data_IF_621495305321
#
_entry.id   IF_621495305321
#
_cell.length_a   1.000
_cell.length_b   1.000
_cell.length_c   1.000
_cell.angle_alpha   90.00
_cell.angle_beta   90.00
_cell.angle_gamma   90.00
#
_symmetry.space_group_name_H-M   'P 1'
#
loop_
_entity.id
_entity.type
_entity.pdbx_description
1 polymer ?
#
# COMPACT_ATOMS: atom_id res chain seq x y z
N UNK A 1 40.65 -47.11 21.84
CA UNK A 1 41.61 -45.89 22.51
C UNK A 1 41.26 -44.66 21.51
N UNK A 2 40.65 -43.99 21.70
CA UNK A 2 40.84 -42.19 21.48
C UNK A 2 42.01 -41.81 22.45
N UNK A 3 42.58 -40.89 21.76
CA UNK A 3 42.30 -39.48 22.38
C UNK A 3 42.48 -38.57 21.28
N UNK A 4 42.02 -37.39 21.64
CA UNK A 4 41.79 -36.14 21.24
C UNK A 4 42.32 -35.28 20.00
N UNK A 5 42.13 -34.06 19.88
CA UNK A 5 42.66 -32.57 19.25
C UNK A 5 43.66 -33.33 17.61
N UNK A 6 42.66 -31.93 16.59
CA UNK A 6 42.24 -30.39 16.91
C UNK A 6 41.60 -30.20 15.87
N UNK A 7 40.34 -29.42 16.26
CA UNK A 7 39.94 -28.66 15.34
C UNK A 7 40.49 -27.53 14.76
N UNK A 8 41.45 -27.20 13.32
CA UNK A 8 41.88 -26.11 13.38
C UNK A 8 41.07 -25.88 11.95
N UNK A 9 39.98 -24.65 12.07
CA UNK A 9 39.69 -23.86 11.02
C UNK A 9 40.93 -23.07 10.00
N UNK A 10 41.09 -23.76 8.54
CA UNK A 10 41.79 -23.31 7.88
C UNK A 10 41.43 -21.92 7.70
N UNK A 11 41.82 -20.64 8.05
CA UNK A 11 41.61 -19.55 7.43
C UNK A 11 41.32 -19.37 6.23
N UNK A 12 40.71 -18.45 6.04
CA UNK A 12 40.39 -17.38 4.82
C UNK A 12 41.58 -16.85 4.80
N UNK A 13 42.78 -17.16 4.07
CA UNK A 13 43.92 -16.58 4.10
C UNK A 13 43.09 -15.84 2.62
N UNK A 14 43.09 -14.34 3.12
CA UNK A 14 43.20 -13.25 2.04
C UNK A 14 44.23 -13.43 1.07
N UNK A 15 44.36 -13.90 -0.04
CA UNK A 15 45.56 -14.45 -0.72
C UNK A 15 45.22 -12.88 -1.69
N UNK A 16 45.89 -12.13 -1.38
CA UNK A 16 46.22 -10.76 -2.79
C UNK A 16 46.63 -11.76 -3.67
N UNK A 17 45.60 -11.90 -4.27
CA UNK A 17 45.75 -12.04 -5.99
C UNK A 17 46.44 -10.74 -6.52
N UNK A 18 48.16 -11.07 -7.19
CA UNK A 18 48.46 -10.77 -7.85
C UNK A 18 48.20 -10.23 -9.57
N UNK A 19 48.18 -9.28 -9.76
CA UNK A 19 47.56 -9.18 -11.49
C UNK A 19 48.46 -9.78 -11.88
N UNK A 20 49.79 -10.17 -12.52
CA UNK A 20 50.16 -11.40 -12.83
C UNK A 20 49.98 -13.07 -13.11
N UNK A 21 49.48 -13.02 -11.57
CA UNK A 21 49.12 -14.62 -10.96
C UNK A 21 47.39 -14.54 -11.69
N UNK A 22 46.70 -13.85 -12.30
CA UNK A 22 45.82 -13.54 -12.89
C UNK A 22 45.27 -13.58 -13.54
N UNK A 23 46.91 -12.97 -14.28
CA UNK A 23 47.08 -12.75 -16.00
C UNK A 23 47.71 -14.48 -16.45
N UNK A 24 48.36 -15.08 -15.78
CA UNK A 24 48.54 -16.59 -16.14
C UNK A 24 47.48 -17.68 -16.11
N UNK A 25 46.67 -17.46 -15.35
CA UNK A 25 45.48 -18.43 -15.14
C UNK A 25 44.72 -17.88 -16.03
N UNK A 26 44.68 -16.88 -16.67
CA UNK A 26 43.63 -16.35 -18.09
C UNK A 26 44.26 -17.00 -19.43
N UNK A 27 45.45 -17.07 -19.19
CA UNK A 27 46.15 -17.80 -20.54
C UNK A 27 46.39 -19.25 -20.07
N UNK A 28 46.53 -19.71 -19.62
CA UNK A 28 46.14 -21.05 -19.23
C UNK A 28 44.94 -21.84 -19.24
N UNK A 29 43.94 -21.02 -19.05
CA UNK A 29 41.99 -21.13 -19.04
C UNK A 29 41.88 -19.99 -20.42
N UNK A 30 41.73 -20.33 -21.47
CA UNK A 30 41.07 -19.69 -22.66
C UNK A 30 39.79 -19.63 -23.14
N UNK A 31 38.96 -20.92 -22.49
CA UNK A 31 37.48 -21.17 -22.44
C UNK A 31 37.08 -20.22 -21.21
N UNK A 32 37.88 -19.69 -20.26
CA UNK A 32 37.45 -19.44 -19.13
C UNK A 32 36.20 -18.00 -19.46
N UNK A 33 36.34 -17.22 -20.27
CA UNK A 33 34.78 -16.22 -20.46
C UNK A 33 34.08 -17.17 -21.55
N UNK A 34 33.77 -18.45 -22.05
CA UNK A 34 33.24 -18.84 -22.65
C UNK A 34 32.22 -19.34 -21.69
N UNK A 35 32.80 -20.13 -20.44
CA UNK A 35 32.45 -20.66 -19.25
C UNK A 35 31.27 -19.47 -18.21
N UNK A 36 31.87 -18.58 -18.22
CA UNK A 36 31.77 -17.04 -17.60
C UNK A 36 31.24 -16.05 -18.01
N UNK A 37 30.12 -16.14 -19.06
CA UNK A 37 29.66 -15.31 -20.10
C UNK A 37 29.09 -14.17 -19.02
N UNK A 38 28.64 -14.89 -17.84
CA UNK A 38 28.42 -13.14 -17.20
C UNK A 38 29.20 -12.27 -16.15
N UNK A 39 30.33 -13.15 -16.15
CA UNK A 39 31.67 -11.75 -15.97
C UNK A 39 32.05 -10.86 -17.00
N UNK A 40 32.04 -11.43 -18.16
CA UNK A 40 32.24 -10.79 -19.22
C UNK A 40 31.75 -9.44 -20.25
N UNK A 41 30.00 -10.34 -18.79
CA UNK A 41 28.81 -9.08 -19.20
C UNK A 41 29.17 -7.64 -17.82
N UNK A 42 29.99 -8.06 -17.12
CA UNK A 42 30.11 -7.67 -16.13
C UNK A 42 31.22 -6.20 -15.98
N UNK A 43 32.23 -7.19 -16.81
CA UNK A 43 33.88 -6.37 -16.69
C UNK A 43 33.71 -5.04 -17.98
N UNK A 44 34.61 -4.52 -17.93
CA UNK A 44 34.73 -2.93 -18.66
C UNK A 44 36.44 -3.86 -19.35
N UNK A 45 36.51 -4.09 -20.64
CA UNK A 45 37.41 -4.37 -21.73
C UNK A 45 37.60 -3.32 -22.48
N UNK A 46 38.45 -2.04 -22.11
CA UNK A 46 38.55 -1.40 -23.13
C UNK A 46 39.37 -1.53 -24.22
N UNK A 47 38.59 -1.29 -25.69
CA UNK A 47 39.20 -2.08 -26.89
C UNK A 47 40.05 -0.78 -27.22
N UNK A 48 41.10 -0.65 -27.29
CA UNK A 48 41.96 0.05 -28.33
C UNK A 48 41.52 0.52 -29.70
N UNK A 49 40.25 1.18 -29.52
CA UNK A 49 40.30 1.84 -31.00
C UNK A 49 40.78 2.94 -30.88
N UNK A 50 42.20 3.41 -30.66
CA UNK A 50 42.75 4.73 -31.18
C UNK A 50 41.42 6.02 -30.30
N UNK A 51 41.82 7.08 -31.22
CA UNK A 51 41.05 8.27 -31.02
C UNK A 51 39.26 8.52 -30.95
N UNK A 52 38.55 6.87 -31.66
CA UNK A 52 37.68 7.10 -32.19
C UNK A 52 36.56 5.65 -30.94
N UNK A 53 35.42 6.12 -30.68
CA UNK A 53 35.14 5.48 -29.80
C UNK A 53 34.14 4.86 -30.45
N UNK A 54 34.42 3.13 -29.80
CA UNK A 54 34.20 2.33 -30.78
C UNK A 54 32.59 2.10 -30.51
N UNK A 55 31.51 1.57 -31.93
CA UNK A 55 30.27 1.44 -32.05
C UNK A 55 29.77 0.30 -31.16
N UNK A 56 30.51 -0.73 -30.99
CA UNK A 56 30.48 -1.91 -30.77
C UNK A 56 30.09 -1.61 -29.12
N UNK A 57 31.44 -0.67 -28.41
CA UNK A 57 31.41 -0.15 -26.95
C UNK A 57 30.19 0.90 -26.43
N UNK A 58 29.56 1.40 -27.52
CA UNK A 58 28.45 2.14 -26.92
C UNK A 58 27.21 1.41 -27.82
N UNK A 59 27.39 0.31 -28.28
CA UNK A 59 26.09 -0.44 -28.28
C UNK A 59 26.09 -1.35 -26.95
N UNK A 60 27.15 -1.62 -26.32
CA UNK A 60 27.19 -2.76 -25.46
C UNK A 60 26.61 -2.00 -24.13
N UNK A 61 27.17 -0.74 -24.23
CA UNK A 61 26.93 0.12 -23.27
C UNK A 61 25.21 0.87 -22.68
N UNK A 62 24.88 0.97 -24.08
CA UNK A 62 23.51 0.83 -24.23
C UNK A 62 22.63 0.09 -24.30
N UNK A 63 22.82 -1.13 -24.38
CA UNK A 63 22.39 -2.56 -23.94
C UNK A 63 22.30 -2.71 -23.01
N UNK A 64 23.35 -2.58 -21.86
CA UNK A 64 23.30 -2.64 -20.73
C UNK A 64 22.42 -1.81 -19.73
N UNK A 65 22.44 -0.38 -20.50
CA UNK A 65 21.86 0.70 -19.52
C UNK A 65 20.51 0.29 -19.83
N UNK A 66 20.00 -0.01 -20.96
CA UNK A 66 18.63 -0.34 -21.13
C UNK A 66 18.01 -1.63 -20.64
N UNK A 67 18.46 -2.47 -20.35
CA UNK A 67 18.67 -3.91 -19.47
C UNK A 67 18.17 -3.59 -17.67
N UNK A 68 19.17 -2.66 -17.66
CA UNK A 68 19.06 -2.09 -16.11
C UNK A 68 17.50 -0.96 -15.58
N UNK A 69 17.23 -0.33 -17.10
CA UNK A 69 16.35 0.75 -16.77
C UNK A 69 15.09 -0.64 -16.94
N UNK A 70 15.46 -1.90 -17.40
CA UNK A 70 14.03 -2.62 -17.61
C UNK A 70 14.02 -3.42 -16.46
N UNK A 71 15.25 -4.14 -15.95
CA UNK A 71 14.83 -4.34 -14.70
C UNK A 71 14.32 -3.65 -13.38
N UNK A 72 14.81 -2.41 -13.70
CA UNK A 72 14.31 -1.49 -12.59
C UNK A 72 12.43 -1.14 -12.44
N UNK A 73 12.05 -1.51 -13.93
CA UNK A 73 10.53 -1.63 -14.14
C UNK A 73 10.51 -2.73 -13.89
N UNK A 74 10.35 -4.08 -13.34
CA UNK A 74 10.22 -4.95 -13.52
C UNK A 74 10.02 -5.50 -11.40
N UNK A 75 11.71 -4.45 -10.97
CA UNK A 75 11.27 -4.87 -9.79
C UNK A 75 10.24 -3.98 -9.14
N UNK A 76 9.99 -2.78 -9.65
CA UNK A 76 8.53 -1.45 -9.84
C UNK A 76 7.14 -2.26 -9.61
N UNK A 77 7.22 -2.87 -10.91
CA UNK A 77 6.02 -4.07 -10.97
C UNK A 77 5.82 -4.89 -10.07
N UNK A 78 6.79 -5.51 -9.42
CA UNK A 78 7.04 -6.40 -7.99
C UNK A 78 6.59 -5.99 -6.93
N UNK A 79 7.26 -4.74 -6.36
CA UNK A 79 6.55 -4.18 -5.28
C UNK A 79 5.10 -3.61 -5.41
N UNK A 80 4.52 -3.15 -6.31
CA UNK A 80 3.36 -2.50 -6.63
C UNK A 80 2.08 -3.86 -6.68
N UNK A 81 2.50 -4.97 -7.34
CA UNK A 81 2.30 -6.22 -7.07
C UNK A 81 1.80 -6.91 -5.48
N UNK A 82 2.86 -6.92 -4.94
CA UNK A 82 3.08 -7.51 -3.06
C UNK A 82 2.38 -5.65 -2.60
N UNK A 83 1.99 -4.46 -2.69
CA UNK A 83 1.42 -3.92 -2.07
C UNK A 83 0.01 -4.27 -2.20
N UNK A 84 -0.31 -4.32 -3.52
CA UNK A 84 -1.73 -4.99 -4.11
C UNK A 84 -2.07 -6.21 -3.46
N UNK A 85 -1.59 -7.08 -3.26
CA UNK A 85 -1.72 -8.48 -2.75
C UNK A 85 -1.96 -8.13 -1.34
N UNK A 86 -1.03 -7.44 -0.69
CA UNK A 86 -1.79 -7.20 0.97
C UNK A 86 -2.89 -6.40 1.16
N UNK A 87 -3.20 -5.64 0.27
CA UNK A 87 -4.07 -4.63 0.30
C UNK A 87 -5.24 -5.55 0.33
N UNK A 88 -5.18 -6.46 -0.46
CA UNK A 88 -6.61 -7.51 -1.37
C UNK A 88 -7.02 -8.40 0.01
N UNK A 89 -5.73 -8.78 0.63
CA UNK A 89 -5.81 -9.49 2.04
C UNK A 89 -6.40 -9.10 3.28
N UNK A 90 -6.29 -7.74 3.24
CA UNK A 90 -6.81 -6.95 4.33
C UNK A 90 -7.85 -6.86 3.83
N UNK A 91 -8.37 -6.12 2.79
CA UNK A 91 -9.80 -5.90 2.50
C UNK A 91 -10.70 -7.25 2.52
N UNK A 92 -10.40 -8.36 2.01
CA UNK A 92 -10.67 -9.69 2.62
C UNK A 92 -11.18 -10.05 3.77
N UNK A 93 -10.07 -9.52 4.46
CA UNK A 93 -10.36 -9.42 5.60
C UNK A 93 -11.26 -8.89 6.61
N UNK A 94 -11.46 -7.64 6.74
CA UNK A 94 -12.59 -6.79 7.27
C UNK A 94 -14.09 -7.18 6.15
N UNK A 95 -14.03 -7.28 5.00
CA UNK A 95 -14.94 -8.20 4.80
C UNK A 95 -15.63 -9.12 5.55
N UNK A 96 -14.92 -9.81 5.92
CA UNK A 96 -15.35 -11.38 6.21
C UNK A 96 -15.47 -11.03 7.66
N UNK A 97 -15.05 -9.88 8.66
CA UNK A 97 -15.57 -9.27 9.93
C UNK A 97 -16.48 -8.21 9.56
N UNK A 98 -16.72 -7.92 8.63
CA UNK A 98 -17.87 -6.67 8.73
C UNK A 98 -19.20 -8.25 8.36
N UNK A 99 -19.18 -8.99 7.87
CA UNK A 99 -20.40 -10.06 7.57
C UNK A 99 -20.78 -10.29 8.78
N UNK A 100 -19.88 -10.61 9.77
CA UNK A 100 -20.33 -11.33 10.91
C UNK A 100 -20.90 -10.40 12.08
N UNK A 101 -20.51 -9.13 11.64
CA UNK A 101 -21.65 -8.00 12.71
C UNK A 101 -23.28 -8.37 12.89
N UNK A 102 -23.42 -8.20 14.11
CA UNK A 102 -25.00 -7.70 14.68
C UNK A 102 -25.82 -7.30 14.35
N UNK A 103 -24.83 -5.89 14.52
CA UNK A 103 -25.87 -4.72 15.00
C UNK A 103 -25.11 -3.53 14.56
N UNK A 104 -25.55 -2.50 14.08
CA UNK A 104 -24.70 -0.97 13.47
C UNK A 104 -23.98 -0.86 14.44
N UNK A 105 -24.06 -0.70 15.83
CA UNK A 105 -23.14 -0.73 17.24
C UNK A 105 -21.39 -1.19 16.54
N UNK A 106 -21.85 -2.61 16.78
CA UNK A 106 -20.29 -3.67 16.46
C UNK A 106 -20.18 -3.51 15.06
N UNK A 107 -20.72 -2.94 13.98
CA UNK A 107 -20.17 -2.97 13.03
C UNK A 107 -19.35 -1.33 12.87
N UNK A 108 -19.98 -0.23 13.45
CA UNK A 108 -18.89 0.90 14.20
C UNK A 108 -17.94 0.69 14.29
N UNK A 109 -18.05 -0.08 15.98
CA UNK A 109 -16.23 -0.62 16.60
C UNK A 109 -15.55 -1.23 16.03
N UNK A 110 -15.99 -2.28 15.04
CA UNK A 110 -15.19 -2.79 14.01
C UNK A 110 -14.53 -1.76 13.04
N UNK A 111 -15.45 -1.08 12.26
CA UNK A 111 -14.33 -0.33 11.97
C UNK A 111 -13.17 1.00 12.36
N UNK A 112 -14.12 1.42 13.28
CA UNK A 112 -12.96 2.20 13.94
C UNK A 112 -11.66 1.49 14.73
N UNK A 113 -11.78 0.25 15.18
CA UNK A 113 -10.64 -0.44 15.30
C UNK A 113 -9.51 -1.42 14.24
N UNK A 114 -10.69 -2.01 13.66
CA UNK A 114 -10.01 -2.63 12.49
C UNK A 114 -9.19 -2.26 11.27
N UNK A 115 -10.02 -1.04 10.99
CA UNK A 115 -8.97 -0.20 9.89
C UNK A 115 -7.50 0.11 10.39
N UNK A 116 -7.72 1.05 11.93
CA UNK A 116 -6.57 1.92 12.14
C UNK A 116 -5.25 0.67 11.69
N UNK A 117 -5.63 -0.58 12.42
CA UNK A 117 -4.65 -2.03 12.76
C UNK A 117 -4.58 -2.09 11.19
N UNK A 118 -5.28 -2.30 10.52
CA UNK A 118 -5.22 -3.05 9.42
C UNK A 118 -4.44 -2.23 7.64
N UNK A 119 -5.05 -0.72 8.01
CA UNK A 119 -4.67 0.24 7.03
C UNK A 119 -3.71 0.97 7.52
N UNK A 120 -3.13 0.54 8.28
CA UNK A 120 -1.80 1.66 9.16
C UNK A 120 -2.78 3.18 9.69
N UNK A 121 -3.97 3.34 9.72
CA UNK A 121 -4.76 4.48 9.63
C UNK A 121 -4.51 5.11 11.49
N UNK A 122 -3.93 6.20 11.58
CA UNK A 122 -4.15 6.92 12.77
C UNK A 122 -6.15 7.09 13.15
N UNK A 123 -6.67 7.10 12.28
CA UNK A 123 -8.41 7.26 12.89
C UNK A 123 -9.03 6.73 11.97
N UNK A 124 -9.94 6.27 12.26
CA UNK A 124 -11.14 5.48 11.17
C UNK A 124 -12.71 5.55 11.53
N UNK A 125 -13.59 5.86 11.07
CA UNK A 125 -14.78 5.95 12.16
C UNK A 125 -16.23 5.58 10.78
N UNK A 126 -16.52 5.08 11.12
CA UNK A 126 -18.38 5.36 10.39
C UNK A 126 -19.10 5.74 11.50
N UNK A 127 -19.63 7.13 10.37
CA UNK A 127 -20.60 7.87 11.34
C UNK A 127 -22.00 8.33 10.21
N UNK A 128 -23.18 8.42 10.72
CA UNK A 128 -24.49 9.04 10.19
C UNK A 128 -24.21 10.99 10.20
N UNK A 129 -24.77 10.88 8.55
CA UNK A 129 -25.27 12.32 8.94
C UNK A 129 -26.87 12.49 8.93
N UNK A 130 -26.97 13.14 9.90
CA UNK A 130 -28.91 12.76 10.28
C UNK A 130 -28.87 13.70 11.45
N UNK A 131 -30.03 13.04 11.79
CA UNK A 131 -30.28 14.15 13.20
C UNK A 131 -30.13 13.42 14.59
N UNK A 132 -29.24 14.31 15.54
CA UNK A 132 -28.61 13.67 16.47
C UNK A 132 -29.65 12.93 17.86
N UNK A 133 -29.56 11.90 17.99
CA UNK A 133 -30.38 11.50 18.77
C UNK A 133 -29.57 11.60 20.11
N UNK A 134 -29.79 11.67 21.79
CA UNK A 134 -29.18 12.68 22.90
C UNK A 134 -28.28 11.22 23.47
N UNK A 135 -29.00 9.93 23.34
CA UNK A 135 -28.13 8.73 24.05
C UNK A 135 -27.95 7.82 22.39
N UNK A 136 -27.31 7.92 21.44
CA UNK A 136 -27.50 7.06 20.75
C UNK A 136 -25.51 6.56 20.90
N UNK A 137 -25.37 5.14 20.99
CA UNK A 137 -24.45 4.71 20.91
C UNK A 137 -23.45 4.88 19.62
N UNK A 138 -24.52 5.19 18.63
CA UNK A 138 -24.11 5.25 17.44
C UNK A 138 -23.04 7.27 16.90
N UNK A 139 -22.52 7.39 16.42
CA UNK A 139 -21.76 8.39 16.15
C UNK A 139 -22.80 9.19 14.57
N UNK A 140 -23.45 10.31 15.67
CA UNK A 140 -24.77 10.99 14.38
C UNK A 140 -23.87 12.36 14.31
N UNK A 141 -23.89 12.68 13.42
CA UNK A 141 -23.21 14.17 12.88
C UNK A 141 -24.63 14.69 12.15
N UNK A 142 -24.67 15.99 12.97
CA UNK A 142 -25.91 17.32 12.05
C UNK A 142 -25.73 17.03 10.59
N UNK A 143 -27.05 16.63 9.13
CA UNK A 143 -26.96 16.64 8.53
C UNK A 143 -26.18 17.75 7.92
N UNK A 144 -26.91 19.06 8.32
CA UNK A 144 -26.47 20.55 8.04
C UNK A 144 -25.02 20.96 7.87
N UNK A 145 -24.78 20.74 8.91
CA UNK A 145 -23.21 20.50 9.27
C UNK A 145 -22.37 19.69 8.43
N UNK A 146 -22.86 18.30 8.47
CA UNK A 146 -21.57 17.84 8.01
C UNK A 146 -22.03 17.77 6.58
N UNK A 147 -22.79 18.52 5.75
CA UNK A 147 -23.19 19.10 4.14
C UNK A 147 -21.94 19.97 4.35
N UNK A 148 -22.25 21.36 4.85
CA UNK A 148 -21.72 22.68 4.96
C UNK A 148 -19.72 21.87 4.71
N UNK A 149 -19.66 20.89 5.92
CA UNK A 149 -17.90 20.95 5.98
C UNK A 149 -17.71 20.17 4.88
N UNK A 150 -18.46 18.93 4.28
CA UNK A 150 -18.04 18.38 3.26
C UNK A 150 -18.39 18.33 1.61
N UNK A 151 -19.35 20.22 1.70
CA UNK A 151 -19.51 20.35 0.33
C UNK A 151 -19.37 19.28 -0.88
N UNK A 152 -18.73 19.74 -1.63
CA UNK A 152 -18.87 18.86 -3.19
C UNK A 152 -18.98 17.37 -3.05
N UNK A 153 -18.22 17.15 -1.55
CA UNK A 153 -17.73 15.81 -1.70
C UNK A 153 -18.44 14.75 -0.54
N UNK A 154 -19.59 15.50 -0.39
CA UNK A 154 -21.19 15.08 0.32
C UNK A 154 -21.83 14.22 -0.83
N UNK A 155 -21.69 14.99 -2.23
CA UNK A 155 -22.48 14.26 -3.15
C UNK A 155 -21.86 13.20 -4.07
N UNK A 156 -20.38 13.14 -4.15
CA UNK A 156 -19.57 12.10 -4.62
C UNK A 156 -20.14 10.67 -4.52
N UNK A 157 -19.88 10.23 -5.22
CA UNK A 157 -20.50 8.29 -5.72
C UNK A 157 -19.09 7.54 -5.29
N UNK A 158 -18.23 7.90 -5.36
CA UNK A 158 -16.75 6.90 -4.90
C UNK A 158 -16.34 8.04 -3.94
N UNK A 159 -15.44 6.91 -3.59
CA UNK A 159 -14.28 7.13 -2.43
C UNK A 159 -13.52 8.14 -2.38
N UNK A 160 -12.96 9.22 -2.01
CA UNK A 160 -12.10 10.37 -2.52
C UNK A 160 -11.51 10.40 -1.23
N UNK A 161 -9.81 10.20 -1.90
CA UNK A 161 -8.53 10.16 -0.86
C UNK A 161 -8.22 11.48 -1.18
N UNK A 162 -7.17 12.26 0.16
CA UNK A 162 -6.92 13.41 0.02
C UNK A 162 -6.74 14.22 1.36
N UNK A 163 -6.13 15.17 1.02
CA UNK A 163 -6.01 16.15 2.57
C UNK A 163 -7.30 16.39 2.76
N UNK A 164 -7.71 16.43 4.14
CA UNK A 164 -8.86 17.06 5.14
C UNK A 164 -8.19 18.64 5.49
N UNK A 165 -9.15 19.54 5.50
CA UNK A 165 -9.35 21.01 6.01
C UNK A 165 -9.02 21.08 7.24
N UNK A 166 -8.94 22.10 7.70
CA UNK A 166 -8.28 21.76 9.44
C UNK A 166 -10.20 21.64 9.79
N UNK A 167 -11.50 22.48 9.21
CA UNK A 167 -12.53 22.55 9.31
C UNK A 167 -13.16 21.44 9.83
N UNK A 168 -12.61 20.39 8.79
CA UNK A 168 -13.33 18.88 8.33
C UNK A 168 -12.25 18.05 9.44
N UNK A 169 -11.35 18.16 9.60
CA UNK A 169 -9.85 17.73 10.88
C UNK A 169 -10.91 17.47 12.54
N UNK A 170 -11.62 18.64 12.85
CA UNK A 170 -11.82 19.30 13.95
C UNK A 170 -13.43 19.16 14.02
N UNK A 171 -14.00 18.76 12.66
CA UNK A 171 -15.48 17.89 13.21
C UNK A 171 -15.23 16.29 12.94
N UNK A 172 -14.71 15.98 12.55
CA UNK A 172 -14.40 14.43 12.20
C UNK A 172 -13.55 14.02 13.47
N UNK A 173 -12.77 14.76 13.42
CA UNK A 173 -11.46 13.57 14.10
C UNK A 173 -10.82 15.10 15.51
N UNK A 174 -11.57 15.54 16.46
CA UNK A 174 -11.04 16.85 17.53
C UNK A 174 -9.85 16.10 18.47
N UNK A 175 -10.21 14.98 18.63
CA UNK A 175 -8.58 14.35 19.65
C UNK A 175 -7.41 14.36 18.46
N UNK A 176 -7.47 13.59 17.31
CA UNK A 176 -6.28 13.58 16.71
C UNK A 176 -5.67 14.43 15.57
N UNK A 177 -4.46 15.00 16.33
CA UNK A 177 -3.73 16.07 15.71
C UNK A 177 -3.02 15.89 14.71
N UNK A 178 -2.68 16.58 13.51
CA UNK A 178 -1.37 16.11 12.18
C UNK A 178 -1.95 15.14 11.49
N UNK A 179 -3.20 14.94 10.60
CA UNK A 179 -3.69 14.51 10.04
C UNK A 179 -3.02 15.04 8.92
N UNK A 180 -2.37 14.03 8.08
CA UNK A 180 -1.91 14.72 6.50
C UNK A 180 -2.75 14.20 5.39
N UNK A 181 -3.37 12.68 5.27
CA UNK A 181 -4.09 11.91 4.55
C UNK A 181 -5.16 11.54 5.14
N UNK A 182 -6.51 11.83 4.23
CA UNK A 182 -7.89 10.59 4.42
C UNK A 182 -8.37 10.47 3.01
N UNK A 183 -8.98 9.10 3.30
CA UNK A 183 -10.41 8.68 2.67
C UNK A 183 -11.79 8.75 3.31
N UNK A 184 -12.70 9.30 2.50
CA UNK A 184 -13.82 9.80 3.12
C UNK A 184 -14.41 8.98 1.58
N UNK A 185 -15.22 8.29 2.37
CA UNK A 185 -15.80 7.07 1.31
C UNK A 185 -17.61 7.04 1.94
N UNK A 186 -18.10 7.71 0.92
CA UNK A 186 -19.95 7.79 1.16
C UNK A 186 -20.41 6.03 0.60
N UNK A 187 -21.32 5.79 1.73
CA UNK A 187 -21.84 5.03 1.70
C UNK A 187 -23.71 5.09 1.28
N UNK A 188 -23.65 4.55 -0.33
CA UNK A 188 -24.92 4.59 -1.11
C UNK A 188 -25.70 3.49 -0.59
N UNK A 189 -26.88 3.76 0.16
CA UNK A 189 -28.01 2.55 0.34
C UNK A 189 -28.70 2.60 -1.03
N UNK A 190 -28.80 1.77 -1.59
CA UNK A 190 -30.35 1.05 -2.31
C UNK A 190 -31.54 1.23 -1.57
N UNK A 191 -32.47 1.91 -2.18
CA UNK A 191 -33.62 1.78 -1.35
C UNK A 191 -33.73 3.08 -0.10
N UNK A 192 -32.56 4.22 0.17
CA UNK A 192 -33.24 4.62 1.24
C UNK A 192 -34.50 5.63 1.75
N UNK A 193 -34.77 5.68 0.46
CA UNK A 193 -36.17 6.49 0.96
C UNK A 193 -37.31 5.27 1.64
N UNK A 194 -37.60 4.14 1.64
CA UNK A 194 -37.75 3.01 2.65
C UNK A 194 -36.88 2.83 3.74
N UNK A 195 -36.17 2.59 3.85
CA UNK A 195 -35.09 3.00 5.16
C UNK A 195 -34.91 3.84 5.78
N UNK A 196 -35.49 5.37 5.42
CA UNK A 196 -35.40 6.39 5.83
C UNK A 196 -35.72 6.39 7.50
N UNK A 197 -36.91 5.76 8.14
CA UNK A 197 -37.10 5.78 9.16
C UNK A 197 -36.43 4.74 10.59
N UNK A 198 -35.69 3.71 10.07
CA UNK A 198 -34.86 2.98 10.62
C UNK A 198 -33.53 3.46 10.55
N UNK A 199 -33.29 4.40 9.36
CA UNK A 199 -31.74 4.77 9.56
C UNK A 199 -31.44 6.48 10.22
N UNK A 200 -30.42 6.21 11.29
CA UNK A 200 -30.11 7.18 11.97
C UNK A 200 -29.47 8.73 10.95
N UNK A 201 -29.45 8.07 9.78
CA UNK A 201 -28.69 9.31 8.81
C UNK A 201 -28.13 8.69 7.67
N UNK A 202 -27.18 9.15 6.75
CA UNK A 202 -26.53 8.47 5.35
C UNK A 202 -25.35 8.07 5.84
N UNK A 203 -24.75 7.39 5.96
CA UNK A 203 -23.57 6.74 6.17
C UNK A 203 -22.46 7.07 5.54
N UNK A 204 -21.14 7.56 6.67
CA UNK A 204 -20.16 7.75 5.62
C UNK A 204 -19.23 6.74 6.67
N UNK A 205 -18.36 6.11 6.02
CA UNK A 205 -17.09 6.34 6.02
C UNK A 205 -15.63 6.63 6.20
N UNK A 206 -14.71 7.58 7.23
CA UNK A 206 -13.67 8.08 7.26
C UNK A 206 -12.55 7.13 7.75
N UNK A 207 -11.89 7.42 7.02
CA UNK A 207 -9.99 7.33 7.28
C UNK A 207 -9.17 8.11 7.14
N UNK A 208 -8.23 8.11 8.24
CA UNK A 208 -6.84 9.42 8.54
C UNK A 208 -5.81 8.50 8.85
N UNK A 209 -4.88 9.65 8.20
CA UNK A 209 -3.23 8.99 8.37
C UNK A 209 -2.60 10.29 8.43
N UNK A 210 -2.11 10.28 9.66
CA UNK A 210 -0.33 10.90 9.97
C UNK A 210 0.40 11.02 8.82
N UNK A 211 0.40 9.97 8.15
CA UNK A 211 1.54 9.64 6.97
C UNK A 211 1.33 10.50 5.74
N UNK A 212 1.88 11.15 5.00
CA UNK A 212 1.51 11.82 4.19
C UNK A 212 1.41 11.18 2.69
N UNK A 213 0.58 11.03 1.86
CA UNK A 213 0.57 10.35 0.63
C UNK A 213 0.21 8.98 0.96
N UNK A 214 -0.49 8.42 2.09
CA UNK A 214 -1.23 6.97 2.63
C UNK A 214 -2.16 6.90 1.92
N UNK A 215 -3.34 7.82 1.39
CA UNK A 215 -4.07 7.58 0.82
C UNK A 215 -3.87 8.37 -0.33
N UNK A 216 -3.46 8.03 -1.46
CA UNK A 216 -3.60 9.22 -2.36
C UNK A 216 -3.64 8.02 -3.81
N UNK A 217 -3.80 6.95 -4.03
CA UNK A 217 -3.21 6.15 -5.20
C UNK A 217 -5.15 5.47 -5.54
N UNK A 218 -5.43 5.88 -6.95
CA UNK A 218 -6.46 5.44 -7.48
C UNK A 218 -6.56 4.01 -7.34
N UNK A 219 -6.37 3.05 -6.69
CA UNK A 219 -5.87 1.93 -6.49
C UNK A 219 -6.48 1.71 -4.67
N UNK A 220 -6.20 2.65 -3.77
CA UNK A 220 -6.64 2.68 -2.65
C UNK A 220 -8.12 3.36 -2.70
N UNK A 221 -8.43 4.10 -3.53
CA UNK A 221 -10.33 4.25 -3.86
C UNK A 221 -10.98 2.94 -4.18
N UNK A 222 -10.37 2.11 -5.09
CA UNK A 222 -11.29 0.89 -5.77
C UNK A 222 -11.27 -0.35 -4.72
N UNK A 223 -10.10 -0.40 -3.54
CA UNK A 223 -10.58 -1.48 -1.94
C UNK A 223 -11.93 -0.60 -1.26
N UNK A 224 -11.68 0.50 -0.78
CA UNK A 224 -12.65 1.53 -0.23
C UNK A 224 -13.98 1.70 -0.75
N UNK A 225 -13.95 1.49 -2.33
CA UNK A 225 -15.15 1.43 -2.84
C UNK A 225 -15.88 0.53 -2.69
N UNK A 226 -14.97 -0.64 -2.76
CA UNK A 226 -15.71 -2.23 -2.34
C UNK A 226 -15.75 -2.61 -1.17
N UNK A 227 -15.02 -2.19 0.07
CA UNK A 227 -15.44 -1.92 1.12
C UNK A 227 -17.37 -1.04 1.44
N UNK A 228 -17.14 0.07 0.99
CA UNK A 228 -18.17 1.02 1.15
C UNK A 228 -19.76 0.18 0.55
N UNK A 229 -19.01 -0.69 -0.72
CA UNK A 229 -20.42 -1.19 -1.54
C UNK A 229 -21.26 -2.61 -0.15
N UNK A 230 -20.13 -3.21 0.46
CA UNK A 230 -19.98 -4.16 0.97
C UNK A 230 -21.45 -3.95 2.82
N UNK A 231 -20.50 -2.55 2.94
CA UNK A 231 -21.31 -1.77 3.94
C UNK A 231 -22.46 -1.47 3.60
N UNK A 232 -22.62 -1.17 2.45
CA UNK A 232 -24.26 -0.59 1.99
C UNK A 232 -25.15 -2.15 2.29
N UNK A 233 -24.59 -3.23 2.06
CA UNK A 233 -25.72 -4.17 1.44
C UNK A 233 -25.97 -4.54 3.15
N UNK A 234 -24.75 -4.64 3.87
CA UNK A 234 -24.79 -5.24 5.42
C UNK A 234 -25.62 -4.59 6.13
N UNK A 235 -25.47 -3.21 5.98
CA UNK A 235 -26.04 -2.10 6.90
C UNK A 235 -27.82 -2.64 6.26
N UNK A 236 -28.30 -2.62 5.44
CA UNK A 236 -29.56 -2.99 4.60
C UNK A 236 -29.45 -4.10 5.00
N UNK A 237 -29.12 -5.45 5.32
CA UNK A 237 -29.12 -6.36 6.04
C UNK A 237 -29.68 -6.40 7.37
N UNK A 238 -28.85 -5.86 7.76
CA UNK A 238 -29.24 -5.11 9.42
C UNK A 238 -30.88 -4.61 10.10
N UNK A 239 -30.79 -3.79 8.99
CA UNK A 239 -32.14 -3.13 9.09
C UNK A 239 -33.28 -3.48 8.93
N UNK A 240 -33.32 -4.62 7.90
CA UNK A 240 -34.32 -5.40 7.48
C UNK A 240 -34.75 -6.92 8.29
N UNK A 241 -34.04 -6.83 9.00
CA UNK A 241 -34.05 -7.98 10.16
C UNK A 241 -34.65 -7.49 11.42
#
# INVERSE_FOLDING_TARGET
MKPDSQNSLAESDDMILDEASVASFLLDHPEFFASHEELLAKMIIPHRSGGAISLLERQVALLRRKNEESQDKIDNFIENARENDELFEKTRTVILDIVNTNSLIELSDLISNKLNKDFDATASQLFFAGDPETDSPLQILPLEQTKKVLGKLFQRKRAYCGTLKPEQTELFFPDTPSINSAAIVPIHLQDAAKLKNSLPGIPIMLIASKKPQHFNSSLDTLFLDFIGEVLSAHIKGLLLR
#
